data_IF_153776582295
#
_entry.id   IF_153776582295
#
_cell.length_a   1.000
_cell.length_b   1.000
_cell.length_c   1.000
_cell.angle_alpha   90.00
_cell.angle_beta   90.00
_cell.angle_gamma   90.00
#
_symmetry.space_group_name_H-M   'P 1'
#
loop_
_entity.id
_entity.type
_entity.pdbx_description
1 polymer ?
#
# COMPACT_ATOMS: atom_id res chain seq x y z
N UNK A 1 -1.23 3.19 -4.26
CA UNK A 1 -0.79 3.91 -5.42
C UNK A 1 -2.37 4.59 -5.82
N UNK A 2 -2.82 3.57 -6.27
CA UNK A 2 -4.17 4.51 -6.84
C UNK A 2 -5.38 4.78 -6.00
N UNK A 3 -5.61 4.00 -5.08
CA UNK A 3 -6.34 5.41 -4.02
C UNK A 3 -5.99 6.43 -3.76
N UNK A 4 -4.52 6.72 -3.41
CA UNK A 4 -4.07 8.00 -2.85
C UNK A 4 -3.97 8.83 -4.39
N UNK A 5 -3.82 8.49 -5.35
CA UNK A 5 -4.41 9.44 -6.05
C UNK A 5 -6.02 9.83 -6.70
N UNK A 6 -6.56 8.80 -6.70
CA UNK A 6 -7.76 8.97 -6.40
C UNK A 6 -8.35 10.12 -4.97
N UNK A 7 -8.58 9.73 -4.18
CA UNK A 7 -8.46 10.69 -2.84
C UNK A 7 -7.83 12.41 -3.31
N UNK A 8 -6.78 12.72 -4.00
CA UNK A 8 -6.31 13.85 -4.33
C UNK A 8 -6.94 14.53 -5.39
N UNK A 9 -7.05 13.69 -6.64
CA UNK A 9 -7.39 14.27 -7.86
C UNK A 9 -8.60 14.00 -7.85
N UNK A 10 -9.70 13.75 -7.44
CA UNK A 10 -10.96 13.57 -7.26
C UNK A 10 -11.41 14.45 -6.49
N UNK A 11 -11.05 14.58 -4.98
CA UNK A 11 -11.50 15.29 -4.17
C UNK A 11 -11.02 17.39 -5.24
N UNK A 12 -9.98 17.61 -5.64
CA UNK A 12 -9.92 18.36 -6.00
C UNK A 12 -10.60 18.78 -6.93
N UNK A 13 -10.66 17.95 -8.35
CA UNK A 13 -11.45 18.18 -9.39
C UNK A 13 -13.34 18.55 -8.62
N UNK A 14 -13.96 17.78 -7.67
CA UNK A 14 -14.84 18.22 -6.67
C UNK A 14 -14.84 19.55 -6.28
N UNK A 15 -13.93 20.27 -5.52
CA UNK A 15 -13.62 21.33 -5.20
C UNK A 15 -13.57 22.03 -6.05
N UNK A 16 -12.81 22.00 -7.23
CA UNK A 16 -12.86 23.35 -8.44
C UNK A 16 -14.56 23.04 -9.35
N UNK A 17 -15.19 22.21 -9.07
CA UNK A 17 -16.79 22.28 -9.79
C UNK A 17 -17.29 22.69 -8.69
N UNK A 18 -17.45 22.69 -7.27
CA UNK A 18 -17.82 23.43 -6.07
C UNK A 18 -18.01 25.23 -6.38
N UNK A 19 -16.18 25.37 -6.14
CA UNK A 19 -16.02 26.68 -7.01
C UNK A 19 -16.88 27.34 -7.76
N UNK A 20 -16.80 26.50 -8.83
CA UNK A 20 -17.45 26.73 -10.18
C UNK A 20 -19.07 27.07 -9.71
N UNK A 21 -20.15 26.10 -9.65
CA UNK A 21 -21.13 26.43 -9.13
C UNK A 21 -21.60 27.65 -8.09
N UNK A 22 -20.30 27.80 -6.70
CA UNK A 22 -20.62 28.82 -5.93
C UNK A 22 -20.14 30.35 -6.71
N UNK A 23 -19.56 30.78 -7.84
CA UNK A 23 -19.08 31.54 -7.70
C UNK A 23 -19.99 32.38 -9.02
N UNK A 24 -20.98 31.53 -10.02
CA UNK A 24 -21.89 31.75 -11.24
C UNK A 24 -23.19 31.38 -10.90
N UNK A 25 -24.20 32.55 -10.38
CA UNK A 25 -25.40 32.09 -10.87
C UNK A 25 -25.71 31.28 -11.69
N UNK A 26 -25.72 31.33 -13.24
CA UNK A 26 -25.72 31.01 -14.54
C UNK A 26 -24.78 30.35 -14.84
N UNK A 27 -24.87 29.16 -15.30
CA UNK A 27 -24.23 28.08 -15.71
C UNK A 27 -23.81 28.41 -17.18
N UNK A 28 -22.79 28.50 -17.81
CA UNK A 28 -22.28 28.61 -19.28
C UNK A 28 -21.91 26.89 -19.56
N UNK A 29 -22.33 26.17 -20.56
CA UNK A 29 -21.67 24.73 -20.90
C UNK A 29 -20.19 24.82 -20.69
N UNK A 30 -19.66 26.13 -21.64
CA UNK A 30 -18.30 26.63 -21.58
C UNK A 30 -16.84 26.31 -21.02
N UNK A 31 -17.84 26.72 -19.67
CA UNK A 31 -16.69 26.48 -18.44
C UNK A 31 -16.59 25.80 -17.58
N UNK A 32 -18.01 25.17 -17.77
CA UNK A 32 -17.79 23.41 -17.21
C UNK A 32 -16.59 22.29 -18.13
N UNK A 33 -16.26 22.48 -19.56
CA UNK A 33 -15.66 22.08 -20.10
C UNK A 33 -13.96 21.59 -19.25
N UNK A 34 -13.58 22.99 -18.78
CA UNK A 34 -11.82 22.63 -18.10
C UNK A 34 -11.98 21.59 -16.75
N UNK A 35 -12.80 21.71 -15.90
CA UNK A 35 -13.03 20.52 -15.09
C UNK A 35 -13.23 19.60 -15.21
N UNK A 36 -14.15 19.15 -16.22
CA UNK A 36 -14.21 17.43 -17.11
C UNK A 36 -13.06 17.16 -17.45
N UNK A 37 -12.42 17.55 -18.32
CA UNK A 37 -11.00 17.25 -19.02
C UNK A 37 -9.52 17.27 -18.10
N UNK A 38 -9.72 18.16 -16.95
CA UNK A 38 -9.17 17.28 -15.86
C UNK A 38 -9.55 16.04 -14.97
N UNK A 39 -10.69 16.11 -14.99
CA UNK A 39 -11.41 15.20 -14.27
C UNK A 39 -10.31 13.39 -15.59
N UNK A 40 -10.84 13.68 -16.48
CA UNK A 40 -10.94 12.76 -18.03
C UNK A 40 -8.88 12.57 -17.52
N UNK A 41 -8.62 13.34 -17.55
CA UNK A 41 -6.94 13.31 -17.62
C UNK A 41 -6.16 12.72 -16.55
N UNK A 42 -7.24 12.48 -15.17
CA UNK A 42 -6.87 12.46 -14.50
C UNK A 42 -6.85 10.72 -14.33
N UNK A 43 -8.14 10.45 -14.70
CA UNK A 43 -8.69 8.83 -14.51
C UNK A 43 -7.66 8.52 -15.69
N UNK A 44 -7.55 8.71 -16.87
CA UNK A 44 -7.07 7.93 -17.52
C UNK A 44 -4.47 7.53 -16.93
N UNK A 45 -4.45 8.99 -16.37
CA UNK A 45 -3.50 8.88 -15.60
C UNK A 45 -3.52 7.36 -14.28
N UNK A 46 -4.42 7.48 -14.06
CA UNK A 46 -4.90 6.38 -12.93
C UNK A 46 -4.65 4.97 -13.62
N UNK A 47 -5.62 4.47 -15.04
CA UNK A 47 -5.52 3.64 -15.60
C UNK A 47 -4.42 3.42 -15.75
N UNK A 48 -3.19 3.73 -16.50
CA UNK A 48 -2.06 3.88 -16.60
C UNK A 48 -1.42 3.09 -15.22
N UNK A 49 -1.16 4.22 -14.38
CA UNK A 49 -0.29 3.54 -13.23
C UNK A 49 -1.18 2.23 -12.76
N UNK A 50 -2.32 2.30 -12.53
CA UNK A 50 -2.35 0.60 -12.34
C UNK A 50 -2.37 -0.65 -12.80
N UNK A 51 -1.91 -0.22 -14.66
CA UNK A 51 -1.76 -1.23 -15.32
C UNK A 51 -0.13 -0.98 -15.06
N UNK A 52 0.50 -0.33 -15.40
CA UNK A 52 2.04 -0.62 -15.12
C UNK A 52 2.85 -0.93 -13.40
N UNK A 53 1.65 -0.79 -12.42
CA UNK A 53 2.01 -1.17 -11.01
C UNK A 53 1.59 -3.12 -11.53
N UNK A 54 0.66 -3.52 -11.94
CA UNK A 54 0.08 -4.70 -11.72
C UNK A 54 1.48 -5.52 -13.04
N UNK A 55 1.78 -4.82 -13.72
CA UNK A 55 3.10 -5.43 -14.38
C UNK A 55 4.17 -5.74 -14.18
N UNK A 56 4.95 -4.56 -13.28
CA UNK A 56 5.57 -4.79 -12.04
C UNK A 56 5.35 -5.44 -11.40
N UNK A 57 4.67 -6.00 -10.97
CA UNK A 57 3.85 -6.91 -9.75
C UNK A 57 4.22 -8.45 -10.48
N UNK A 58 3.53 -8.74 -11.42
CA UNK A 58 3.73 -9.92 -12.12
C UNK A 58 5.26 -10.39 -12.87
N UNK A 59 5.77 -9.33 -13.22
CA UNK A 59 7.05 -9.35 -13.42
C UNK A 59 8.07 -9.41 -12.62
N UNK A 60 8.25 -8.43 -11.06
CA UNK A 60 8.92 -8.59 -10.23
C UNK A 60 8.57 -10.17 -8.93
N UNK A 61 7.64 -9.91 -8.66
CA UNK A 61 7.66 -10.99 -7.82
C UNK A 61 7.41 -12.63 -8.27
N UNK A 62 7.85 -13.01 -9.23
CA UNK A 62 7.83 -14.05 -9.99
C UNK A 62 9.45 -14.40 -9.43
N UNK A 63 10.02 -13.33 -10.42
CA UNK A 63 11.64 -12.95 -10.44
C UNK A 63 12.52 -13.31 -8.94
N UNK A 64 11.87 -12.50 -8.39
CA UNK A 64 12.01 -12.69 -6.70
C UNK A 64 12.33 -14.08 -6.14
N UNK A 65 11.33 -14.68 -6.40
CA UNK A 65 10.44 -16.18 -5.81
C UNK A 65 11.97 -16.97 -6.34
N UNK A 66 11.76 -16.80 -7.78
CA UNK A 66 12.79 -17.65 -8.33
C UNK A 66 13.97 -17.55 -7.82
N UNK A 67 14.64 -16.66 -7.16
CA UNK A 67 15.92 -16.13 -6.81
C UNK A 67 16.09 -16.44 -5.35
N UNK A 68 15.09 -16.27 -4.60
CA UNK A 68 14.93 -17.30 -3.57
C UNK A 68 15.02 -18.81 -3.55
N UNK A 69 13.99 -19.17 -4.02
CA UNK A 69 14.22 -20.86 -4.14
C UNK A 69 15.31 -21.39 -4.64
N UNK A 70 16.11 -20.88 -5.68
CA UNK A 70 17.22 -21.29 -6.30
C UNK A 70 18.64 -21.09 -5.07
N UNK A 71 18.10 -19.83 -4.55
CA UNK A 71 19.38 -20.16 -2.98
C UNK A 71 19.00 -20.92 -2.39
N UNK A 72 17.91 -21.36 -1.49
CA UNK A 72 17.38 -22.17 -0.82
C UNK A 72 17.31 -23.88 -1.47
N UNK A 73 17.45 -23.90 -2.50
CA UNK A 73 17.53 -25.08 -3.19
C UNK A 73 18.88 -25.18 -3.49
N UNK A 74 20.12 -24.59 -3.72
CA UNK A 74 21.36 -24.73 -4.04
C UNK A 74 21.71 -24.92 -2.11
N UNK A 75 21.35 -24.12 -1.14
CA UNK A 75 22.17 -24.24 -0.16
C UNK A 75 21.89 -26.05 0.45
N UNK A 76 20.29 -26.40 0.05
CA UNK A 76 20.21 -28.12 0.52
C UNK A 76 20.88 -28.99 -0.46
N UNK A 77 21.37 -28.26 -1.47
CA UNK A 77 22.65 -29.43 -2.45
C UNK A 77 23.84 -29.57 -1.99
N UNK A 78 24.19 -28.52 -0.96
CA UNK A 78 25.63 -28.91 -0.71
C UNK A 78 25.66 -29.35 0.95
N UNK A 79 24.29 -29.80 1.37
CA UNK A 79 24.26 -30.46 2.56
C UNK A 79 24.92 -31.96 2.41
N UNK A 80 25.53 -32.61 3.52
CA UNK A 80 25.99 -33.61 3.95
C UNK A 80 25.14 -34.87 3.80
N UNK A 81 25.53 -36.17 3.13
CA UNK A 81 24.36 -36.78 2.91
C UNK A 81 23.62 -37.35 4.67
N UNK A 82 24.94 -37.06 5.71
CA UNK A 82 24.05 -37.41 7.03
C UNK A 82 23.08 -36.21 7.60
N UNK A 83 22.87 -35.20 6.67
CA UNK A 83 22.06 -34.17 7.54
C UNK A 83 20.80 -34.67 7.12
N UNK A 84 20.57 -34.97 5.88
CA UNK A 84 19.44 -35.90 5.19
C UNK A 84 18.95 -37.48 6.12
N UNK A 85 19.76 -37.90 6.59
CA UNK A 85 19.77 -39.08 7.64
C UNK A 85 18.70 -38.74 8.87
N UNK A 86 19.52 -37.36 9.40
CA UNK A 86 18.97 -37.05 10.35
C UNK A 86 17.52 -36.23 10.27
N UNK A 87 17.26 -35.60 9.08
CA UNK A 87 16.23 -34.84 8.91
C UNK A 87 15.20 -35.68 7.74
N UNK A 88 13.99 -35.88 8.58
CA UNK A 88 12.68 -36.55 7.37
C UNK A 88 12.61 -35.52 6.26
N UNK A 89 12.65 -36.11 5.26
CA UNK A 89 12.50 -35.01 3.89
C UNK A 89 10.75 -34.32 3.91
N UNK A 90 10.47 -34.83 4.50
CA UNK A 90 8.78 -34.10 4.57
C UNK A 90 9.19 -32.92 5.62
N UNK A 91 9.96 -32.92 6.61
CA UNK A 91 10.19 -32.10 7.06
C UNK A 91 11.15 -30.72 6.32
N UNK A 92 11.64 -31.39 5.34
CA UNK A 92 13.02 -30.57 4.87
C UNK A 92 11.71 -29.74 3.79
N UNK A 93 10.73 -30.41 3.06
CA UNK A 93 10.02 -29.66 2.16
C UNK A 93 8.91 -29.14 2.63
N UNK A 94 8.18 -29.50 4.00
CA UNK A 94 7.44 -28.45 4.79
C UNK A 94 7.75 -27.26 5.26
N UNK A 95 8.90 -26.90 5.53
CA UNK A 95 10.02 -26.12 5.40
C UNK A 95 10.28 -25.10 4.45
N UNK A 96 10.89 -25.81 3.45
CA UNK A 96 10.42 -24.88 1.93
C UNK A 96 9.63 -24.50 1.10
N UNK A 97 8.47 -25.28 1.73
CA UNK A 97 6.97 -24.64 1.30
C UNK A 97 6.70 -23.97 2.01
N UNK A 98 6.41 -23.76 3.74
CA UNK A 98 6.76 -22.87 4.06
C UNK A 98 7.33 -21.67 4.31
N UNK A 99 8.63 -21.21 3.88
CA UNK A 99 9.36 -20.36 3.49
C UNK A 99 8.85 -19.83 2.35
N UNK A 100 8.15 -20.49 0.92
CA UNK A 100 7.31 -19.74 0.13
C UNK A 100 6.26 -19.17 0.39
N UNK A 101 5.42 -19.70 0.95
CA UNK A 101 4.25 -19.41 1.81
C UNK A 101 3.96 -18.26 2.38
N UNK A 102 4.85 -18.30 3.48
CA UNK A 102 5.28 -16.93 4.36
C UNK A 102 6.26 -15.51 3.48
N UNK A 103 6.92 -16.24 1.85
CA UNK A 103 6.96 -14.80 1.35
C UNK A 103 5.97 -14.37 0.74
N UNK A 104 4.58 -14.82 0.13
CA UNK A 104 3.51 -14.66 -0.17
C UNK A 104 2.45 -13.88 0.55
N UNK A 105 2.62 -14.05 1.73
CA UNK A 105 1.64 -13.40 2.43
C UNK A 105 2.29 -12.37 2.97
N UNK A 106 3.67 -12.12 2.91
CA UNK A 106 4.55 -11.16 3.23
C UNK A 106 4.72 -9.78 2.50
N UNK A 107 4.78 -10.12 1.08
CA UNK A 107 4.40 -9.53 -0.37
C UNK A 107 3.28 -8.64 -0.02
N UNK A 108 2.19 -9.41 0.43
CA UNK A 108 0.99 -8.90 -0.01
C UNK A 108 0.65 -8.24 0.91
N UNK A 109 1.06 -8.28 2.09
CA UNK A 109 0.86 -7.32 3.90
C UNK A 109 1.80 -5.87 3.92
N UNK A 110 3.09 -5.94 3.03
CA UNK A 110 4.06 -5.15 2.79
C UNK A 110 3.32 -3.78 1.61
N UNK A 111 2.72 -4.74 0.78
CA UNK A 111 2.38 -3.96 -0.58
C UNK A 111 0.51 -3.03 0.02
N UNK A 112 0.02 -4.39 0.09
CA UNK A 112 -1.43 -3.67 0.34
C UNK A 112 -1.61 -3.37 1.59
N UNK A 113 -1.24 -3.61 2.48
CA UNK A 113 -1.93 -3.15 3.86
C UNK A 113 -1.02 -2.21 4.26
N UNK A 114 0.48 -1.98 4.21
CA UNK A 114 1.06 -1.13 4.54
C UNK A 114 1.25 0.01 3.94
N UNK A 115 1.86 -0.44 2.04
CA UNK A 115 2.48 0.74 1.66
C UNK A 115 1.08 1.51 1.07
N UNK A 116 0.12 0.83 0.53
CA UNK A 116 -1.02 1.56 0.08
C UNK A 116 -1.52 2.66 1.24
N UNK A 117 -2.18 2.66 2.12
CA UNK A 117 -2.11 3.32 3.14
C UNK A 117 -1.08 4.46 3.89
N UNK A 118 0.00 4.10 3.89
CA UNK A 118 1.06 4.97 4.21
C UNK A 118 1.25 6.15 3.06
N UNK A 119 1.10 5.51 1.70
CA UNK A 119 1.02 6.46 0.52
C UNK A 119 -0.24 7.34 0.40
N UNK A 120 -1.18 6.75 0.70
CA UNK A 120 -2.63 7.56 0.66
C UNK A 120 -2.13 8.95 2.04
N UNK A 121 -2.20 8.72 3.03
CA UNK A 121 -2.10 9.17 4.27
C UNK A 121 -0.87 10.31 4.20
N UNK A 122 0.07 9.77 3.23
CA UNK A 122 1.54 11.06 3.24
C UNK A 122 1.04 11.60 2.14
N UNK A 123 0.61 11.46 0.98
CA UNK A 123 -0.13 12.23 -0.50
C UNK A 123 -1.05 13.28 -0.07
N UNK A 124 -1.96 12.69 0.78
CA UNK A 124 -3.12 13.49 1.69
C UNK A 124 -2.87 15.00 2.56
N UNK A 125 -1.80 14.02 3.71
CA UNK A 125 -0.79 15.03 4.53
C UNK A 125 -0.50 16.53 3.69
N UNK A 126 0.54 15.76 2.42
CA UNK A 126 0.68 17.09 2.02
C UNK A 126 -0.16 18.09 1.05
N UNK A 127 -0.88 17.62 0.53
CA UNK A 127 -2.52 18.42 -0.33
C UNK A 127 -3.20 18.63 0.79
N UNK A 128 -3.60 18.43 2.12
CA UNK A 128 -3.61 19.38 3.33
C UNK A 128 -3.18 20.41 3.55
N UNK A 129 -1.60 20.25 3.27
CA UNK A 129 -0.67 21.11 4.33
C UNK A 129 -0.77 22.06 3.40
N UNK A 130 -0.46 22.23 1.48
CA UNK A 130 -1.11 22.95 0.35
C UNK A 130 -2.31 23.69 0.95
N UNK A 131 -3.50 23.10 1.16
CA UNK A 131 -4.48 23.89 0.98
C UNK A 131 -5.47 24.46 2.34
N UNK A 132 -4.45 24.30 2.97
CA UNK A 132 -5.17 24.97 4.74
C UNK A 132 -3.98 24.55 6.03
N UNK A 133 -2.93 25.44 5.81
CA UNK A 133 -2.09 25.02 7.19
C UNK A 133 -2.19 24.84 8.35
N UNK A 134 -3.72 25.40 9.21
CA UNK A 134 -4.13 25.79 10.28
C UNK A 134 -4.82 24.33 10.59
N UNK A 135 -5.59 24.10 9.13
CA UNK A 135 -6.16 22.96 9.46
C UNK A 135 -5.14 21.57 9.65
N UNK A 136 -4.26 21.65 9.09
CA UNK A 136 -2.84 20.68 9.06
C UNK A 136 -2.78 20.39 10.58
N UNK A 137 -2.16 21.36 10.60
CA UNK A 137 -1.18 21.34 11.99
C UNK A 137 -2.49 20.89 13.08
N UNK A 138 -3.52 21.10 13.33
CA UNK A 138 -4.68 20.65 13.75
C UNK A 138 -4.44 19.06 14.28
N UNK A 139 -4.89 18.28 12.81
CA UNK A 139 -5.01 16.89 12.17
C UNK A 139 -3.52 16.61 12.55
N UNK A 140 -2.83 16.61 12.43
CA UNK A 140 -1.01 16.49 12.65
C UNK A 140 -0.70 16.20 14.21
N UNK A 141 -1.62 17.02 15.16
CA UNK A 141 -1.18 17.05 16.47
C UNK A 141 -1.78 15.49 17.16
N UNK A 142 -3.05 16.12 16.63
CA UNK A 142 -4.54 15.04 17.11
C UNK A 142 -3.73 13.52 16.28
N UNK A 143 -3.37 13.35 15.11
CA UNK A 143 -2.20 12.14 15.14
C UNK A 143 -1.13 11.91 15.79
N UNK A 144 -0.79 12.39 15.64
CA UNK A 144 0.74 12.49 16.71
C UNK A 144 0.72 12.19 18.46
N UNK A 145 -0.94 11.88 18.94
CA UNK A 145 -1.42 11.47 20.15
C UNK A 145 -1.69 10.74 19.90
N UNK A 146 -2.60 10.19 19.05
CA UNK A 146 -3.35 8.83 18.92
C UNK A 146 -2.11 7.50 18.76
N UNK A 147 -1.36 7.70 17.88
CA UNK A 147 -0.37 6.85 16.64
C UNK A 147 0.17 6.56 17.97
N UNK A 148 0.84 7.24 19.40
CA UNK A 148 1.47 6.17 20.37
C UNK A 148 0.51 5.40 21.13
N UNK A 149 -0.55 6.16 21.32
CA UNK A 149 -1.99 5.42 22.35
C UNK A 149 -2.58 3.73 21.75
N UNK A 150 -2.10 3.94 20.38
CA UNK A 150 -2.76 2.74 19.50
C UNK A 150 -1.56 1.78 19.57
N UNK A 151 -0.35 2.12 19.43
CA UNK A 151 0.79 1.38 19.54
C UNK A 151 0.72 0.90 21.01
N UNK A 152 0.61 1.30 22.00
CA UNK A 152 0.47 0.83 23.13
C UNK A 152 -0.50 -0.18 23.51
N UNK A 153 -1.54 -0.30 23.04
CA UNK A 153 -3.27 -0.66 22.54
C UNK A 153 -2.44 -2.33 21.76
N UNK A 154 -1.81 -2.13 20.68
CA UNK A 154 -1.80 -3.25 19.74
C UNK A 154 -0.56 -4.01 20.98
N UNK A 155 0.40 -3.51 21.02
CA UNK A 155 1.64 -4.19 21.79
C UNK A 155 0.95 -5.43 23.18
N UNK A 156 -0.04 -4.55 24.09
CA UNK A 156 -0.83 -4.87 25.18
C UNK A 156 -1.16 -6.22 24.70
N UNK A 157 -2.50 -5.97 23.42
CA UNK A 157 -3.41 -6.73 22.75
C UNK A 157 -2.38 -8.20 22.76
N UNK A 158 -1.41 -7.87 21.54
CA UNK A 158 -0.49 -9.23 21.43
C UNK A 158 0.13 -9.97 22.63
N UNK A 159 0.36 -9.41 23.86
CA UNK A 159 1.24 -9.99 24.48
C UNK A 159 0.11 -10.63 25.25
N UNK A 160 -1.07 -10.39 25.31
CA UNK A 160 -2.43 -11.09 25.81
C UNK A 160 -2.79 -12.37 25.40
N UNK A 161 -2.63 -12.24 23.78
CA UNK A 161 -2.69 -13.33 23.05
C UNK A 161 -2.02 -14.27 22.86
N UNK A 162 -0.24 -13.89 23.02
CA UNK A 162 0.58 -14.63 23.59
C UNK A 162 0.61 -15.64 24.43
N UNK A 163 -0.33 -15.00 25.47
CA UNK A 163 0.00 -15.67 27.38
C UNK A 163 -1.17 -16.72 26.98
N UNK A 164 -2.42 -16.79 25.82
CA UNK A 164 -3.52 -17.41 25.80
C UNK A 164 -2.63 -18.84 24.77
N UNK A 165 -1.63 -18.92 24.22
CA UNK A 165 -0.89 -20.07 23.71
C UNK A 165 -0.16 -20.80 24.73
#
# INVERSE_FOLDING_TARGET
MQAAFILLYYNYAVKLLLDLFTQNEKIIFAQSYKPIIWFVAAQAMLDGAWRAHNFAQLKAMPHIFQGMMNKICNHYFNLLYTYFQNNLSGSIVGRVRGIGDNYYKMHQAIEYQLSKPLLITLLSGIALGLTNIKVFVVISTFMAIDLPLALQFFTKLAKVEQDKR
#
